data_IF_520307897722
#
_entry.id   IF_520307897722
#
_cell.length_a   1.000
_cell.length_b   1.000
_cell.length_c   1.000
_cell.angle_alpha   90.00
_cell.angle_beta   90.00
_cell.angle_gamma   90.00
#
_symmetry.space_group_name_H-M   'P 1'
#
loop_
_entity.id
_entity.type
_entity.pdbx_description
1 polymer ?
2 polymer ?
3 non-polymer ?
4 water ?
#
# COMPACT_ATOMS: atom_id res chain seq x y z
N UNK A 10 15.95 -10.45 2.72
CA UNK A 10 14.48 -10.61 2.92
C UNK A 10 13.87 -9.29 3.38
N UNK A 11 13.74 -8.35 2.45
CA UNK A 11 13.20 -7.03 2.76
C UNK A 11 11.73 -6.80 2.42
N UNK A 12 11.26 -5.62 2.79
CA UNK A 12 9.88 -5.21 2.56
C UNK A 12 9.58 -4.93 1.09
N UNK A 13 10.55 -5.21 0.22
CA UNK A 13 10.34 -5.01 -1.20
C UNK A 13 9.48 -6.19 -1.68
N UNK A 14 9.43 -7.23 -0.85
CA UNK A 14 8.65 -8.43 -1.14
C UNK A 14 7.26 -8.33 -0.51
N UNK A 15 6.23 -8.62 -1.30
CA UNK A 15 4.85 -8.58 -0.81
C UNK A 15 4.67 -9.54 0.36
N UNK A 16 5.30 -10.71 0.26
CA UNK A 16 5.21 -11.72 1.31
C UNK A 16 5.71 -11.18 2.65
N UNK A 17 6.81 -10.44 2.61
CA UNK A 17 7.38 -9.86 3.82
C UNK A 17 6.50 -8.72 4.35
N UNK A 18 5.94 -7.93 3.45
CA UNK A 18 5.07 -6.84 3.86
C UNK A 18 3.82 -7.40 4.53
N UNK A 19 3.29 -8.50 3.98
CA UNK A 19 2.08 -9.11 4.54
C UNK A 19 2.29 -9.63 5.96
N UNK A 20 3.50 -10.09 6.25
CA UNK A 20 3.78 -10.62 7.58
C UNK A 20 3.98 -9.51 8.62
N UNK A 21 4.05 -8.25 8.18
CA UNK A 21 4.20 -7.16 9.14
C UNK A 21 2.82 -6.82 9.69
N UNK A 22 1.77 -7.38 9.08
CA UNK A 22 0.41 -7.09 9.52
C UNK A 22 -0.11 -7.92 10.68
N UNK A 23 0.77 -8.23 11.63
CA UNK A 23 0.33 -8.97 12.80
C UNK A 23 -0.39 -7.94 13.67
N UNK A 24 -1.49 -8.35 14.29
CA UNK A 24 -2.26 -7.46 15.15
C UNK A 24 -2.89 -6.28 14.42
N UNK A 25 -3.28 -6.51 13.16
CA UNK A 25 -3.94 -5.49 12.34
C UNK A 25 -5.31 -5.25 12.98
N UNK A 26 -5.61 -3.99 13.34
CA UNK A 26 -6.87 -3.57 13.99
C UNK A 26 -8.14 -3.48 13.16
N UNK A 27 -8.01 -3.33 11.84
CA UNK A 27 -9.18 -3.15 10.98
C UNK A 27 -9.66 -4.38 10.20
N UNK A 28 -10.69 -5.05 10.73
CA UNK A 28 -11.24 -6.24 10.08
C UNK A 28 -11.84 -5.95 8.70
N UNK A 29 -12.30 -4.72 8.50
CA UNK A 29 -12.94 -4.33 7.24
C UNK A 29 -12.01 -3.80 6.13
N UNK A 30 -10.75 -3.54 6.47
CA UNK A 30 -9.79 -3.05 5.48
C UNK A 30 -8.81 -4.19 5.24
N UNK A 31 -8.75 -4.65 3.99
CA UNK A 31 -7.91 -5.79 3.61
C UNK A 31 -6.39 -5.62 3.67
N UNK A 32 -5.79 -6.29 4.65
CA UNK A 32 -4.34 -6.26 4.84
C UNK A 32 -3.61 -6.84 3.63
N UNK A 33 -4.23 -7.81 2.97
CA UNK A 33 -3.64 -8.46 1.80
C UNK A 33 -3.53 -7.48 0.64
N UNK A 34 -4.58 -6.67 0.43
CA UNK A 34 -4.57 -5.70 -0.65
C UNK A 34 -3.62 -4.55 -0.32
N UNK A 35 -3.50 -4.21 0.96
CA UNK A 35 -2.60 -3.15 1.36
C UNK A 35 -1.16 -3.62 1.15
N UNK A 36 -0.85 -4.84 1.58
CA UNK A 36 0.51 -5.37 1.41
C UNK A 36 0.84 -5.52 -0.07
N UNK A 37 -0.17 -5.91 -0.84
CA UNK A 37 -0.03 -6.11 -2.28
C UNK A 37 0.32 -4.80 -2.99
N UNK A 38 -0.24 -3.70 -2.51
CA UNK A 38 -0.01 -2.40 -3.12
C UNK A 38 1.07 -1.54 -2.45
N UNK A 39 2.10 -2.21 -1.93
CA UNK A 39 3.23 -1.51 -1.33
C UNK A 39 3.27 -1.22 0.16
N UNK A 40 2.14 -1.41 0.85
CA UNK A 40 2.07 -1.09 2.27
C UNK A 40 2.54 -2.13 3.27
N UNK A 41 3.12 -1.65 4.37
CA UNK A 41 3.53 -2.49 5.47
C UNK A 41 3.01 -1.80 6.73
N UNK A 42 2.67 -2.60 7.74
CA UNK A 42 2.12 -2.08 8.99
C UNK A 42 3.21 -1.49 9.88
N UNK A 43 3.00 -0.26 10.34
CA UNK A 43 3.98 0.43 11.19
C UNK A 43 3.84 0.05 12.66
N UNK A 44 2.74 -0.62 12.99
CA UNK A 44 2.44 -1.06 14.35
C UNK A 44 2.11 0.09 15.31
N UNK A 45 1.70 1.21 14.74
CA UNK A 45 1.31 2.38 15.51
C UNK A 45 -0.12 2.69 15.07
N UNK A 46 -1.09 2.37 15.91
CA UNK A 46 -2.48 2.61 15.55
C UNK A 46 -2.82 1.77 14.33
N UNK A 47 -3.37 2.40 13.29
CA UNK A 47 -3.72 1.70 12.06
C UNK A 47 -2.90 2.28 10.90
N UNK A 48 -1.74 2.83 11.23
CA UNK A 48 -0.86 3.46 10.24
C UNK A 48 -0.04 2.48 9.41
N UNK A 49 -0.07 2.66 8.09
CA UNK A 49 0.71 1.82 7.18
C UNK A 49 1.63 2.74 6.38
N UNK A 50 2.72 2.19 5.85
CA UNK A 50 3.66 3.00 5.10
C UNK A 50 4.04 2.27 3.82
N UNK A 51 4.18 3.02 2.73
CA UNK A 51 4.55 2.42 1.45
C UNK A 51 6.07 2.30 1.34
N UNK A 52 6.53 1.10 1.01
CA UNK A 52 7.96 0.87 0.89
C UNK A 52 8.56 1.56 -0.33
N UNK A 53 7.73 1.89 -1.31
CA UNK A 53 8.22 2.51 -2.54
C UNK A 53 8.18 4.03 -2.63
N UNK A 54 7.16 4.66 -2.05
CA UNK A 54 7.08 6.12 -2.10
C UNK A 54 7.22 6.75 -0.71
N UNK A 55 7.10 5.92 0.32
CA UNK A 55 7.24 6.40 1.69
C UNK A 55 6.03 7.03 2.36
N UNK A 56 4.90 7.11 1.67
CA UNK A 56 3.71 7.72 2.24
C UNK A 56 3.17 6.91 3.43
N UNK A 57 2.74 7.62 4.47
CA UNK A 57 2.18 6.97 5.66
C UNK A 57 0.72 7.41 5.76
N UNK A 58 -0.18 6.44 5.90
CA UNK A 58 -1.61 6.72 5.99
C UNK A 58 -2.23 5.97 7.18
N UNK A 59 -3.01 6.70 7.97
CA UNK A 59 -3.65 6.10 9.13
C UNK A 59 -5.02 6.72 9.37
N UNK A 60 -5.62 6.43 10.52
CA UNK A 60 -6.95 6.94 10.85
C UNK A 60 -7.91 6.69 9.70
N UNK A 61 -7.90 5.45 9.21
CA UNK A 61 -8.76 5.05 8.10
C UNK A 61 -10.25 5.11 8.44
N UNK A 62 -11.05 5.54 7.47
CA UNK A 62 -12.51 5.61 7.61
C UNK A 62 -13.09 4.49 6.75
N UNK A 63 -14.24 3.97 7.13
CA UNK A 63 -14.87 2.88 6.39
C UNK A 63 -15.09 3.09 4.90
N UNK A 64 -15.10 4.34 4.45
CA UNK A 64 -15.29 4.60 3.03
C UNK A 64 -13.99 4.55 2.23
N UNK A 65 -12.86 4.57 2.93
CA UNK A 65 -11.56 4.57 2.27
C UNK A 65 -11.16 3.23 1.64
N UNK A 66 -10.52 3.29 0.48
CA UNK A 66 -10.07 2.11 -0.24
C UNK A 66 -8.54 2.12 -0.30
N UNK A 67 -7.92 0.94 -0.25
CA UNK A 67 -6.46 0.83 -0.29
C UNK A 67 -5.73 1.62 -1.38
N UNK A 68 -6.08 1.37 -2.63
CA UNK A 68 -5.41 2.04 -3.75
C UNK A 68 -5.79 3.52 -3.93
N UNK A 69 -7.10 3.84 -3.91
CA UNK A 69 -7.50 5.25 -4.07
C UNK A 69 -6.90 6.20 -3.03
N UNK A 70 -6.86 5.75 -1.78
CA UNK A 70 -6.31 6.57 -0.70
C UNK A 70 -4.80 6.72 -0.90
N UNK A 71 -4.16 5.63 -1.31
CA UNK A 71 -2.72 5.63 -1.56
C UNK A 71 -2.45 6.60 -2.72
N UNK A 72 -3.25 6.50 -3.77
CA UNK A 72 -3.10 7.37 -4.93
C UNK A 72 -3.44 8.82 -4.59
N UNK A 73 -4.40 9.01 -3.69
CA UNK A 73 -4.83 10.34 -3.27
C UNK A 73 -3.70 11.15 -2.63
N UNK A 74 -2.97 10.54 -1.70
CA UNK A 74 -1.90 11.23 -1.00
C UNK A 74 -0.51 11.12 -1.63
N UNK A 75 -0.32 10.18 -2.56
CA UNK A 75 0.98 10.00 -3.21
C UNK A 75 0.74 9.64 -4.68
N UNK A 76 0.40 10.66 -5.50
CA UNK A 76 0.11 10.55 -6.94
C UNK A 76 1.25 10.04 -7.81
N UNK A 77 2.47 10.22 -7.34
CA UNK A 77 3.64 9.82 -8.11
C UNK A 77 4.33 8.55 -7.63
N UNK A 78 3.67 7.75 -6.81
CA UNK A 78 4.28 6.52 -6.34
C UNK A 78 4.71 5.66 -7.53
N UNK A 79 5.97 5.21 -7.54
CA UNK A 79 6.52 4.37 -8.62
C UNK A 79 5.71 3.10 -8.84
N UNK A 80 5.27 2.47 -7.76
CA UNK A 80 4.48 1.25 -7.86
C UNK A 80 3.10 1.51 -8.48
N UNK A 81 2.39 2.51 -7.96
CA UNK A 81 1.07 2.85 -8.48
C UNK A 81 1.13 3.36 -9.91
N UNK A 82 2.19 4.09 -10.24
CA UNK A 82 2.39 4.65 -11.58
C UNK A 82 2.85 3.61 -12.59
N UNK A 83 3.04 2.38 -12.13
CA UNK A 83 3.47 1.29 -12.99
C UNK A 83 4.85 1.48 -13.63
N UNK A 84 5.78 2.04 -12.85
CA UNK A 84 7.15 2.19 -13.32
C UNK A 84 7.88 0.97 -12.79
N UNK A 85 9.16 0.82 -13.13
CA UNK A 85 9.93 -0.32 -12.64
C UNK A 85 10.27 -0.11 -11.17
N UNK A 86 10.16 -1.18 -10.38
CA UNK A 86 10.49 -1.11 -8.96
C UNK A 86 11.09 -2.47 -8.59
N UNK A 87 11.57 -2.61 -7.37
CA UNK A 87 12.14 -3.88 -6.93
C UNK A 87 11.10 -4.72 -6.21
N UNK A 88 9.84 -4.37 -6.38
CA UNK A 88 8.76 -5.11 -5.74
C UNK A 88 8.73 -6.55 -6.24
N UNK A 89 8.41 -7.48 -5.34
CA UNK A 89 8.29 -8.89 -5.71
C UNK A 89 6.91 -9.32 -5.23
N UNK A 90 5.94 -9.39 -6.15
CA UNK A 90 4.57 -9.78 -5.79
C UNK A 90 4.45 -11.26 -5.49
N UNK A 91 3.35 -11.62 -4.84
CA UNK A 91 3.07 -13.02 -4.56
C UNK A 91 2.47 -13.56 -5.86
N UNK A 92 1.57 -12.78 -6.44
CA UNK A 92 0.93 -13.12 -7.71
C UNK A 92 0.93 -11.87 -8.59
N UNK A 93 1.71 -11.92 -9.67
CA UNK A 93 1.83 -10.79 -10.59
C UNK A 93 0.53 -10.35 -11.24
N UNK A 94 -0.28 -11.31 -11.68
CA UNK A 94 -1.55 -10.96 -12.32
C UNK A 94 -2.50 -10.25 -11.35
N UNK A 95 -2.49 -10.68 -10.09
CA UNK A 95 -3.36 -10.06 -9.09
C UNK A 95 -2.94 -8.60 -8.88
N UNK A 96 -1.64 -8.36 -8.90
CA UNK A 96 -1.14 -7.00 -8.72
C UNK A 96 -1.56 -6.13 -9.90
N UNK A 97 -1.35 -6.63 -11.12
CA UNK A 97 -1.73 -5.88 -12.32
C UNK A 97 -3.21 -5.54 -12.28
N UNK A 98 -4.01 -6.48 -11.76
CA UNK A 98 -5.45 -6.31 -11.67
C UNK A 98 -5.87 -5.17 -10.74
N UNK A 99 -5.11 -4.96 -9.67
CA UNK A 99 -5.45 -3.95 -8.68
C UNK A 99 -4.78 -2.58 -8.84
N UNK A 100 -3.65 -2.51 -9.55
CA UNK A 100 -2.98 -1.22 -9.72
C UNK A 100 -3.80 -0.29 -10.60
N UNK A 101 -3.73 1.03 -10.34
CA UNK A 101 -4.48 2.01 -11.13
C UNK A 101 -4.20 1.86 -12.63
N UNK A 102 -5.25 1.93 -13.47
CA UNK A 102 -5.03 1.80 -14.92
C UNK A 102 -4.09 2.90 -15.40
N UNK A 103 -3.32 2.60 -16.44
CA UNK A 103 -2.37 3.57 -16.96
C UNK A 103 -3.06 4.82 -17.49
N UNK A 104 -2.40 5.95 -17.32
CA UNK A 104 -2.90 7.24 -17.77
C UNK A 104 -1.86 8.30 -17.45
N UNK A 105 -1.65 9.21 -18.40
CA UNK A 105 -0.69 10.29 -18.19
C UNK A 105 -1.42 11.45 -17.50
N UNK A 106 -1.06 11.70 -16.25
CA UNK A 106 -1.68 12.78 -15.48
C UNK A 106 -0.84 14.04 -15.52
N UNK B 1 -8.96 8.96 5.04
CA UNK B 1 -7.83 8.70 5.92
C UNK B 1 -6.95 9.94 6.01
N UNK B 2 -5.97 9.90 6.90
CA UNK B 2 -5.05 11.01 7.09
C UNK B 2 -3.64 10.57 6.75
N UNK B 3 -2.93 11.42 6.02
CA UNK B 3 -1.55 11.13 5.66
C UNK B 3 -0.63 11.68 6.75
N UNK B 4 -0.03 10.79 7.52
CA UNK B 4 0.86 11.22 8.58
C UNK B 4 2.19 11.68 7.99
N UNK B 5 2.42 11.34 6.72
CA UNK B 5 3.62 11.74 6.00
C UNK B 5 3.42 11.69 4.50
N UNK B 6 3.69 12.80 3.83
CA UNK B 6 3.54 12.89 2.38
C UNK B 6 4.92 13.08 1.75
N UNK B 7 5.27 12.22 0.78
CA UNK B 7 6.57 12.30 0.09
C UNK B 7 6.95 13.72 -0.30
X LIG C 1 3.53 4.28 -2.65
#
# INVERSE_FOLDING_TARGET
>A
KNNINKTRMNDLNREETRLKTFTDWPLDWLDKRQLAQTGMYFTHAGDKVKCFFCGVEIGSWEQEDQPVPEHQRWSPNCPLLRRRTTNNVPINAEALDRILPPISYDICGANDSTLE
>B
AIAYFIPDQA
>C hetero
1 ZN ZN
#
